data_IF_994076957514
#
_entry.id   IF_994076957514
#
_cell.length_a   1.000
_cell.length_b   1.000
_cell.length_c   1.000
_cell.angle_alpha   90.00
_cell.angle_beta   90.00
_cell.angle_gamma   90.00
#
_symmetry.space_group_name_H-M   'P 1'
#
loop_
_entity.id
_entity.type
_entity.pdbx_description
1 polymer ?
#
# COMPACT_ATOMS: atom_id res chain seq x y z
N UNK A 1 -13.77 -13.41 15.14
CA UNK A 1 -14.11 -12.10 14.89
C UNK A 1 -13.09 -11.10 15.33
N UNK A 2 -12.41 -11.41 16.50
CA UNK A 2 -11.41 -10.48 16.73
C UNK A 2 -9.92 -10.42 15.99
N UNK A 3 -9.39 -11.76 16.08
CA UNK A 3 -8.49 -11.76 15.13
C UNK A 3 -8.54 -11.15 13.65
N UNK A 4 -9.88 -11.61 12.71
CA UNK A 4 -9.84 -10.52 11.65
C UNK A 4 -9.42 -9.24 12.04
N UNK A 5 -10.12 -8.43 12.71
CA UNK A 5 -10.30 -6.97 12.89
C UNK A 5 -9.06 -6.64 13.38
N UNK A 6 -7.99 -6.85 14.07
CA UNK A 6 -6.73 -7.00 14.86
C UNK A 6 -6.22 -7.13 13.27
N UNK A 7 -6.14 -7.96 11.92
CA UNK A 7 -5.27 -7.98 10.95
C UNK A 7 -6.00 -7.28 10.04
N UNK A 8 -6.80 -6.80 10.12
CA UNK A 8 -7.76 -5.60 9.12
C UNK A 8 -6.80 -4.40 9.56
N UNK A 9 -6.87 -3.91 11.12
CA UNK A 9 -5.85 -2.96 11.70
C UNK A 9 -4.60 -2.57 11.28
N UNK A 10 -3.74 -3.80 11.63
CA UNK A 10 -2.73 -3.93 10.84
C UNK A 10 -2.52 -3.74 9.60
N UNK A 11 -3.21 -4.41 8.75
CA UNK A 11 -3.32 -4.09 7.42
C UNK A 11 -3.96 -2.80 6.58
N UNK A 12 -4.28 -1.90 7.30
CA UNK A 12 -5.09 -0.53 7.46
C UNK A 12 -3.68 0.04 7.76
N UNK A 13 -3.05 0.15 8.95
CA UNK A 13 -1.90 0.49 9.46
C UNK A 13 -1.07 0.81 8.42
N UNK A 14 -0.21 -0.42 8.10
CA UNK A 14 0.57 -0.58 7.17
C UNK A 14 0.58 0.24 5.78
N UNK A 15 -0.44 0.22 5.26
CA UNK A 15 -0.93 0.49 4.10
C UNK A 15 -0.76 2.29 3.64
N UNK A 16 -1.36 2.76 5.33
CA UNK A 16 -1.34 4.06 5.22
C UNK A 16 0.26 4.55 5.32
N UNK A 17 1.03 3.83 5.74
CA UNK A 17 2.23 4.77 6.30
C UNK A 17 2.81 3.97 5.02
N UNK A 18 2.77 2.53 4.16
CA UNK A 18 3.82 2.17 2.65
C UNK A 18 3.06 3.36 1.70
N UNK A 19 1.76 3.85 1.68
CA UNK A 19 1.49 4.52 0.46
C UNK A 19 2.61 5.82 0.12
N UNK A 20 2.17 6.59 0.73
CA UNK A 20 3.15 8.15 0.70
C UNK A 20 4.32 7.82 0.38
N UNK A 21 5.24 6.71 0.94
CA UNK A 21 6.63 6.57 0.87
C UNK A 21 6.86 5.90 -0.39
N UNK A 22 5.95 4.63 -1.18
CA UNK A 22 6.00 4.36 -2.49
C UNK A 22 5.60 5.41 -3.40
N UNK A 23 4.81 6.40 -3.02
CA UNK A 23 4.05 7.38 -3.98
C UNK A 23 5.32 8.25 -4.24
N UNK A 24 6.12 8.40 -2.99
CA UNK A 24 7.48 9.67 -2.99
C UNK A 24 9.06 8.79 -4.55
N UNK A 25 8.66 7.62 -3.63
CA UNK A 25 9.93 6.46 -4.82
C UNK A 25 9.15 6.73 -6.26
N UNK A 26 7.93 6.32 -6.38
CA UNK A 26 7.40 5.87 -7.74
C UNK A 26 7.44 7.92 -8.58
N UNK A 27 7.40 9.27 -7.81
CA UNK A 27 7.45 10.03 -8.42
C UNK A 27 9.35 10.70 -9.22
N UNK A 28 10.36 9.62 -7.88
CA UNK A 28 11.53 10.15 -8.13
C UNK A 28 12.27 8.91 -9.10
N UNK A 29 11.58 7.91 -9.55
CA UNK A 29 11.69 6.72 -10.55
C UNK A 29 10.85 7.39 -12.01
N UNK A 30 10.17 8.63 -12.16
CA UNK A 30 9.66 8.82 -13.23
C UNK A 30 8.40 8.05 -13.42
N UNK A 31 8.08 6.96 -12.38
CA UNK A 31 7.25 6.27 -13.20
C UNK A 31 5.39 6.81 -12.41
N UNK A 32 5.36 7.65 -13.54
CA UNK A 32 4.37 8.57 -13.67
C UNK A 32 3.67 8.44 -14.76
N UNK A 33 2.24 8.46 -14.65
CA UNK A 33 1.53 8.79 -15.90
C UNK A 33 1.85 10.17 -16.40
N UNK A 34 1.89 10.20 -17.77
CA UNK A 34 1.86 11.68 -18.93
C UNK A 34 0.57 12.47 -18.56
N UNK A 35 0.17 13.28 -18.69
CA UNK A 35 -0.61 14.03 -19.01
C UNK A 35 -0.80 14.31 -20.55
N UNK A 36 -1.88 13.75 -21.09
CA UNK A 36 -2.13 13.65 -22.58
C UNK A 36 -3.22 14.99 -22.89
N UNK A 37 -3.17 16.11 -24.25
CA UNK A 37 -3.96 16.81 -24.55
C UNK A 37 -5.84 16.81 -24.05
N UNK A 38 -5.71 15.34 -24.08
CA UNK A 38 -7.00 14.67 -24.09
C UNK A 38 -7.70 14.35 -22.69
N UNK A 39 -6.94 14.52 -21.57
CA UNK A 39 -6.94 14.25 -20.43
C UNK A 39 -7.55 15.19 -19.60
N UNK A 40 -8.84 14.92 -18.66
CA UNK A 40 -9.50 16.06 -17.82
C UNK A 40 -8.16 16.37 -16.37
N UNK A 41 -7.14 15.42 -16.24
CA UNK A 41 -6.67 15.22 -14.77
C UNK A 41 -5.11 16.38 -16.06
N UNK A 42 -5.07 17.41 -14.72
CA UNK A 42 -4.30 18.42 -14.95
C UNK A 42 -2.95 18.27 -14.41
N UNK A 43 -2.68 16.75 -13.48
CA UNK A 43 -2.35 16.21 -11.88
C UNK A 43 -1.43 15.25 -12.67
N UNK A 44 0.13 15.04 -12.12
CA UNK A 44 0.75 14.09 -12.67
C UNK A 44 -0.17 12.61 -11.64
N UNK A 45 -0.06 11.31 -12.02
CA UNK A 45 -0.28 10.33 -11.03
C UNK A 45 0.65 9.60 -11.29
N UNK A 46 1.39 8.85 -9.78
CA UNK A 46 2.31 7.75 -9.98
C UNK A 46 1.30 6.72 -9.89
N UNK A 47 2.28 4.99 -10.70
CA UNK A 47 1.49 3.96 -10.85
C UNK A 47 2.19 3.36 -9.93
N UNK A 48 2.78 3.34 -8.76
CA UNK A 48 3.25 2.61 -7.96
C UNK A 48 1.91 1.96 -6.83
N UNK A 49 1.16 2.32 -6.84
CA UNK A 49 -0.08 2.17 -5.66
C UNK A 49 -0.11 0.27 -6.10
N UNK A 50 0.28 -0.33 -6.71
CA UNK A 50 0.10 -2.04 -6.86
C UNK A 50 1.55 -2.56 -5.72
N UNK A 51 2.70 -1.98 -6.49
CA UNK A 51 3.63 -1.53 -5.18
C UNK A 51 3.91 -1.80 -3.53
N UNK A 52 2.67 -0.92 -3.86
CA UNK A 52 2.91 -0.33 -2.22
C UNK A 52 1.79 -1.12 -1.32
N UNK A 53 0.63 -2.02 -2.17
CA UNK A 53 0.07 -2.85 -1.71
C UNK A 53 0.59 -4.12 -1.82
N UNK A 54 1.26 -5.08 -2.38
CA UNK A 54 1.92 -5.92 -2.30
C UNK A 54 3.06 -5.88 -1.21
N UNK A 55 3.89 -4.83 -0.99
CA UNK A 55 4.82 -4.77 0.94
C UNK A 55 3.49 -4.61 2.04
N UNK A 56 2.50 -3.51 1.85
CA UNK A 56 1.94 -3.52 3.03
C UNK A 56 1.55 -5.06 3.27
N UNK A 57 0.81 -5.85 2.41
CA UNK A 57 0.07 -6.95 2.82
C UNK A 57 1.08 -8.10 2.88
N UNK A 58 2.31 -8.19 2.62
CA UNK A 58 3.41 -9.20 2.72
C UNK A 58 3.76 -8.82 3.91
N UNK A 59 3.98 -7.33 4.63
CA UNK A 59 4.08 -7.19 5.76
C UNK A 59 3.10 -7.46 7.11
N UNK A 60 1.94 -7.44 6.70
CA UNK A 60 0.64 -8.17 7.12
C UNK A 60 0.51 -9.07 7.41
N UNK A 61 0.97 -10.17 6.76
CA UNK A 61 0.65 -11.55 6.57
C UNK A 61 1.98 -11.90 7.67
N UNK A 62 3.58 -11.09 7.20
CA UNK A 62 4.44 -11.50 8.01
C UNK A 62 4.23 -11.41 9.67
N UNK A 63 3.82 -10.15 9.57
CA UNK A 63 3.42 -9.75 11.34
C UNK A 63 1.98 -10.65 12.08
N UNK A 64 1.14 -10.77 11.44
CA UNK A 64 0.20 -11.77 11.45
C UNK A 64 0.42 -13.49 11.80
N UNK A 65 1.59 -13.94 11.00
CA UNK A 65 1.94 -15.24 11.31
C UNK A 65 2.87 -15.13 12.70
N UNK A 66 3.38 -14.06 12.82
CA UNK A 66 4.26 -14.15 14.17
C UNK A 66 3.83 -13.68 15.62
N UNK A 67 2.42 -13.45 14.87
CA UNK A 67 1.66 -13.26 16.47
C UNK A 67 0.61 -14.28 16.06
N UNK A 68 0.71 -14.86 17.73
CA UNK A 68 0.05 -16.44 18.02
C UNK A 68 -1.95 -15.80 18.28
N UNK A 69 -2.31 -15.39 16.70
CA UNK A 69 -3.78 -14.86 16.78
C UNK A 69 -4.73 -15.49 16.91
N UNK A 70 -4.39 -17.01 16.00
CA UNK A 70 -4.74 -17.48 15.59
C UNK A 70 -4.49 -19.40 16.73
N UNK A 71 -5.37 -19.46 17.82
CA UNK A 71 -4.76 -20.53 18.86
C UNK A 71 -5.10 -22.10 18.24
N UNK A 72 -3.51 -22.64 18.96
CA UNK A 72 -4.29 -24.38 18.76
C UNK A 72 -5.64 -24.11 19.71
#
# INVERSE_FOLDING_TARGET
MREYSLALLIAAIFTYMLTPLVQRWAIQARAVATVRDRDIHTEITPRWGGVAMWLAGGLTLLTVHSLNLVGR
#
